data_IF_834152035043
#
_entry.id   IF_834152035043
#
_cell.length_a   1.000
_cell.length_b   1.000
_cell.length_c   1.000
_cell.angle_alpha   90.00
_cell.angle_beta   90.00
_cell.angle_gamma   90.00
#
_symmetry.space_group_name_H-M   'P 1'
#
loop_
_entity.id
_entity.type
_entity.pdbx_description
1 polymer ?
#
# COMPACT_ATOMS: atom_id res chain seq x y z
N UNK A 1 12.21 24.51 45.14
CA UNK A 1 11.34 23.23 45.06
C UNK A 1 11.26 22.50 43.90
N UNK A 2 11.42 21.04 44.31
CA UNK A 2 11.96 19.56 43.77
C UNK A 2 10.35 19.48 42.84
N UNK A 3 10.19 19.30 41.93
CA UNK A 3 9.43 18.16 41.06
C UNK A 3 10.17 17.17 40.87
N UNK A 4 10.02 16.11 41.47
CA UNK A 4 9.72 14.83 41.57
C UNK A 4 8.97 14.41 40.08
N UNK A 5 9.44 13.80 39.27
CA UNK A 5 9.31 12.97 38.32
C UNK A 5 8.98 11.55 39.03
N UNK A 6 7.72 11.10 38.49
CA UNK A 6 7.14 9.84 39.03
C UNK A 6 7.33 8.87 37.57
N UNK A 7 7.54 7.60 38.95
CA UNK A 7 7.79 6.53 37.39
C UNK A 7 7.07 5.75 36.26
N UNK A 8 6.91 6.73 35.83
CA UNK A 8 6.29 6.13 34.30
C UNK A 8 7.29 6.98 33.26
N UNK A 9 8.46 6.33 33.07
CA UNK A 9 9.02 5.82 31.74
C UNK A 9 7.85 4.69 31.12
N UNK A 10 7.43 5.39 30.22
CA UNK A 10 6.47 4.99 29.09
C UNK A 10 7.54 3.61 28.87
N UNK A 11 6.90 2.46 28.68
CA UNK A 11 7.06 1.14 28.55
C UNK A 11 7.16 1.05 27.12
N UNK A 12 8.82 1.16 26.99
CA UNK A 12 9.00 0.52 25.66
C UNK A 12 7.83 -0.46 25.37
N UNK A 13 7.18 -0.47 24.62
CA UNK A 13 6.16 -1.46 24.00
C UNK A 13 7.05 -2.51 22.98
N UNK A 14 7.08 -3.66 23.67
CA UNK A 14 7.87 -5.06 23.38
C UNK A 14 6.62 -5.58 22.36
N UNK A 15 6.48 -5.23 21.14
CA UNK A 15 5.33 -6.77 20.54
C UNK A 15 6.17 -7.65 19.98
N UNK A 16 7.71 -7.98 19.97
CA UNK A 16 9.00 -8.82 19.48
C UNK A 16 8.19 -10.43 19.96
N UNK A 17 7.70 -10.22 21.38
CA UNK A 17 7.22 -11.41 21.79
C UNK A 17 6.62 -12.50 20.75
N UNK A 18 5.42 -11.51 20.14
CA UNK A 18 4.28 -12.18 19.46
C UNK A 18 5.09 -13.09 18.35
N UNK A 19 5.91 -12.68 17.90
CA UNK A 19 6.64 -13.35 16.72
C UNK A 19 7.93 -14.67 17.38
N UNK A 20 8.85 -14.08 18.17
CA UNK A 20 9.68 -14.76 18.67
C UNK A 20 9.64 -15.69 19.80
N UNK A 21 8.41 -15.21 20.65
CA UNK A 21 8.69 -16.69 21.62
C UNK A 21 7.84 -17.61 21.56
N UNK A 22 8.34 -19.01 22.09
CA UNK A 22 7.54 -19.83 22.08
C UNK A 22 6.39 -20.27 22.83
N UNK A 23 5.08 -20.54 22.41
CA UNK A 23 3.91 -20.94 23.19
C UNK A 23 3.07 -19.79 23.99
N UNK A 24 3.17 -18.25 23.26
CA UNK A 24 2.37 -17.29 23.90
C UNK A 24 0.84 -18.03 24.06
N UNK A 25 -0.11 -17.47 25.28
CA UNK A 25 -1.21 -18.10 25.48
C UNK A 25 -2.10 -17.40 24.94
N UNK A 26 -3.32 -17.64 24.53
CA UNK A 26 -4.31 -16.58 23.82
C UNK A 26 -4.20 -15.13 24.49
N UNK A 27 -4.12 -15.23 26.44
CA UNK A 27 -4.42 -14.00 27.18
C UNK A 27 -3.46 -13.01 26.78
N UNK A 28 -2.21 -13.46 26.58
CA UNK A 28 -0.94 -12.92 26.66
C UNK A 28 -1.03 -12.24 24.98
N UNK A 29 -1.07 -13.17 24.06
CA UNK A 29 -1.59 -12.09 22.63
C UNK A 29 -2.32 -11.16 23.14
N UNK A 30 -3.44 -11.38 23.60
CA UNK A 30 -4.50 -10.08 23.51
C UNK A 30 -3.93 -8.79 24.00
N UNK A 31 -3.22 -9.45 25.32
CA UNK A 31 -2.55 -7.91 26.76
C UNK A 31 -1.73 -7.34 24.85
N UNK A 32 -0.93 -8.00 24.60
CA UNK A 32 0.58 -7.29 23.53
C UNK A 32 -0.39 -6.64 22.78
N UNK A 33 -1.67 -6.88 22.07
CA UNK A 33 -2.26 -6.48 20.81
C UNK A 33 -3.51 -5.67 21.57
N UNK A 34 -4.16 -5.55 22.51
CA UNK A 34 -5.12 -4.74 23.01
C UNK A 34 -4.71 -2.99 22.92
N UNK A 35 -3.42 -2.37 23.07
CA UNK A 35 -3.27 -1.19 22.67
C UNK A 35 -3.18 -0.39 21.42
N UNK A 36 -3.69 -1.74 20.41
CA UNK A 36 -3.29 -0.97 19.18
C UNK A 36 -5.11 -1.03 18.37
N UNK A 37 -5.83 -1.32 19.30
CA UNK A 37 -7.25 -1.03 18.84
C UNK A 37 -7.16 -1.79 17.69
N UNK A 38 -7.85 -3.24 17.57
CA UNK A 38 -7.93 -4.53 16.86
C UNK A 38 -9.24 -4.88 17.23
N UNK A 39 -10.43 -4.53 16.25
CA UNK A 39 -11.09 -5.21 16.81
C UNK A 39 -11.37 -7.29 16.76
N UNK A 40 -10.85 -7.66 16.02
CA UNK A 40 -10.60 -8.99 15.59
C UNK A 40 -9.40 -9.19 16.16
N UNK A 41 -8.69 -9.38 17.63
CA UNK A 41 -7.14 -9.63 17.52
C UNK A 41 -6.82 -10.72 17.29
N UNK A 42 -7.65 -11.95 17.57
CA UNK A 42 -7.30 -13.35 16.23
C UNK A 42 -6.90 -13.24 15.08
N UNK A 43 -7.61 -12.71 14.66
CA UNK A 43 -7.42 -12.43 13.19
C UNK A 43 -6.37 -11.59 13.08
N UNK A 44 -6.29 -10.31 13.96
CA UNK A 44 -4.50 -9.77 14.16
C UNK A 44 -3.50 -10.33 14.17
N UNK A 45 -3.56 -11.62 15.03
CA UNK A 45 -2.37 -12.65 15.61
C UNK A 45 -2.32 -13.10 14.40
N UNK A 46 -3.16 -13.86 13.55
CA UNK A 46 -3.20 -14.69 12.32
C UNK A 46 -2.71 -14.07 10.97
N UNK A 47 -2.97 -12.77 11.03
CA UNK A 47 -2.16 -11.67 10.11
C UNK A 47 -0.77 -11.54 10.43
N UNK A 48 -0.66 -11.49 11.43
CA UNK A 48 1.32 -10.84 12.26
C UNK A 48 1.78 -12.01 11.83
N UNK A 49 1.58 -13.46 12.24
CA UNK A 49 2.28 -14.98 11.75
C UNK A 49 2.21 -15.36 10.80
N UNK A 50 1.20 -14.86 9.89
CA UNK A 50 1.45 -14.84 8.41
C UNK A 50 2.52 -14.04 7.30
N UNK A 51 2.47 -12.72 8.33
CA UNK A 51 3.52 -12.12 7.80
C UNK A 51 5.08 -12.26 8.00
N UNK A 52 5.23 -13.25 9.15
CA UNK A 52 6.31 -13.53 9.52
C UNK A 52 7.21 -14.15 8.78
N UNK A 53 6.37 -15.14 8.05
CA UNK A 53 7.22 -16.01 7.33
C UNK A 53 8.30 -17.37 7.98
N UNK A 54 9.32 -17.00 7.08
CA UNK A 54 10.78 -17.89 7.81
C UNK A 54 11.36 -17.23 9.01
N UNK A 55 11.98 -18.32 9.57
CA UNK A 55 12.83 -17.10 10.70
C UNK A 55 13.67 -16.38 10.85
N UNK A 56 13.96 -16.13 9.17
CA UNK A 56 14.97 -14.87 9.07
C UNK A 56 14.05 -14.17 8.64
N UNK A 57 12.77 -13.80 8.19
CA UNK A 57 12.43 -12.88 7.96
C UNK A 57 11.67 -12.78 9.14
N UNK A 58 11.09 -13.19 10.00
CA UNK A 58 10.38 -13.06 11.38
C UNK A 58 11.35 -12.28 12.21
N UNK A 59 12.63 -12.42 12.28
CA UNK A 59 13.26 -12.14 12.87
C UNK A 59 13.43 -10.53 12.30
N UNK A 60 13.31 -10.25 11.36
CA UNK A 60 13.58 -8.66 10.52
C UNK A 60 12.17 -7.96 10.61
N UNK A 61 10.88 -8.68 10.68
CA UNK A 61 9.54 -8.23 11.20
C UNK A 61 9.85 -7.66 12.59
N UNK A 62 10.19 -8.50 13.69
CA UNK A 62 9.93 -8.21 14.88
C UNK A 62 10.86 -6.91 15.16
N UNK A 63 12.04 -6.44 14.28
CA UNK A 63 12.95 -5.21 14.70
C UNK A 63 11.87 -3.70 14.29
N UNK A 64 10.91 -3.91 13.51
CA UNK A 64 10.02 -3.18 12.69
C UNK A 64 8.39 -3.51 13.05
N UNK A 65 7.96 -4.33 14.34
CA UNK A 65 6.98 -4.67 14.44
C UNK A 65 6.20 -3.28 15.47
N UNK A 66 7.13 -3.03 16.29
CA UNK A 66 6.06 -1.95 16.68
C UNK A 66 5.78 -0.97 16.17
N UNK A 67 6.73 0.06 15.38
CA UNK A 67 6.82 1.04 14.68
C UNK A 67 5.18 0.72 13.32
N UNK A 68 5.82 -0.71 13.18
CA UNK A 68 4.33 -0.91 11.90
C UNK A 68 2.83 -0.90 13.06
N UNK A 69 2.82 -1.61 13.81
CA UNK A 69 1.22 -1.61 15.00
C UNK A 69 1.02 -0.17 14.93
N UNK A 70 1.86 0.08 15.89
CA UNK A 70 1.59 1.77 15.97
C UNK A 70 1.21 2.20 14.49
N UNK A 71 1.64 2.36 13.82
CA UNK A 71 1.50 2.95 12.64
C UNK A 71 -0.14 2.45 11.74
N UNK A 72 -0.03 1.32 11.72
CA UNK A 72 -1.32 0.44 11.53
C UNK A 72 -2.40 1.26 12.09
N UNK A 73 -2.71 1.25 13.80
CA UNK A 73 -3.42 1.54 14.61
C UNK A 73 -3.59 3.09 14.57
N UNK A 74 -2.75 3.75 14.00
CA UNK A 74 -3.13 5.14 13.36
C UNK A 74 -4.12 4.88 12.05
N UNK A 75 -4.36 4.29 11.25
CA UNK A 75 -5.36 4.39 10.60
C UNK A 75 -6.44 4.11 10.65
N UNK A 76 -7.35 4.46 9.39
CA UNK A 76 -8.96 4.22 9.66
C UNK A 76 -9.81 3.54 9.85
N UNK A 77 -8.81 2.34 9.26
CA UNK A 77 -9.42 0.62 9.63
C UNK A 77 -8.14 -0.07 10.13
N UNK A 78 -7.53 -0.50 11.17
CA UNK A 78 -6.04 -0.98 11.65
C UNK A 78 -6.85 -2.67 11.24
N UNK A 79 -7.58 -3.03 11.41
CA UNK A 79 -8.00 -4.42 11.06
C UNK A 79 -7.71 -4.73 9.77
N UNK A 80 -8.27 -3.73 8.81
CA UNK A 80 -8.31 -3.36 7.26
C UNK A 80 -6.63 -3.40 6.66
N UNK A 81 -5.78 -2.82 7.48
CA UNK A 81 -4.51 -2.19 7.18
C UNK A 81 -3.44 -3.53 6.88
N UNK A 82 -3.63 -4.20 8.32
CA UNK A 82 -3.45 -5.84 8.51
C UNK A 82 -3.48 -6.83 7.28
N UNK A 83 -4.68 -6.91 7.06
CA UNK A 83 -5.16 -7.83 6.37
C UNK A 83 -4.29 -7.60 4.74
N UNK A 84 -4.31 -5.99 4.22
CA UNK A 84 -3.77 -5.54 3.13
C UNK A 84 -1.97 -6.36 3.15
N UNK A 85 -1.67 -5.83 4.32
CA UNK A 85 -0.17 -5.73 4.97
C UNK A 85 0.06 -7.42 4.37
N UNK A 86 -0.56 -8.51 5.05
CA UNK A 86 -0.58 -10.25 4.72
C UNK A 86 -0.68 -10.01 3.34
N UNK A 87 -1.69 -9.80 2.50
CA UNK A 87 -2.16 -9.92 1.06
C UNK A 87 -0.48 -9.21 0.14
N UNK A 88 0.12 -7.73 0.68
CA UNK A 88 0.83 -7.56 -0.05
C UNK A 88 2.15 -8.34 -0.49
N UNK A 89 2.50 -9.14 1.15
CA UNK A 89 3.84 -10.10 1.41
C UNK A 89 3.38 -11.51 0.38
N UNK A 90 2.16 -11.28 0.42
CA UNK A 90 1.63 -12.97 -0.12
C UNK A 90 1.90 -12.63 -2.04
N UNK A 91 2.08 -11.31 -2.65
CA UNK A 91 2.81 -11.19 -3.91
C UNK A 91 3.66 -11.25 -4.27
N UNK A 92 4.22 -12.39 -3.68
CA UNK A 92 5.30 -12.51 -4.06
C UNK A 92 6.71 -11.59 -3.89
N UNK A 93 6.92 -10.79 -2.81
CA UNK A 93 7.90 -9.83 -2.31
C UNK A 93 9.29 -10.50 -1.67
N UNK A 94 10.26 -10.47 -1.71
CA UNK A 94 11.27 -11.09 -0.65
C UNK A 94 11.20 -10.53 0.52
N UNK A 95 10.27 -10.66 1.30
CA UNK A 95 10.35 -10.54 2.52
C UNK A 95 11.69 -9.69 3.30
N UNK A 96 12.66 -10.16 3.24
CA UNK A 96 13.90 -9.91 4.13
C UNK A 96 14.16 -8.63 3.46
N UNK A 97 14.01 -8.73 2.39
CA UNK A 97 14.31 -7.57 1.63
C UNK A 97 13.94 -6.48 1.65
N UNK A 98 12.26 -6.28 1.82
CA UNK A 98 11.86 -5.42 1.78
C UNK A 98 11.72 -4.94 3.63
N UNK A 99 11.72 -6.21 4.53
CA UNK A 99 11.90 -5.37 5.84
C UNK A 99 13.19 -4.94 6.01
N UNK A 100 14.40 -5.61 5.70
CA UNK A 100 15.74 -4.61 6.06
C UNK A 100 15.53 -3.20 4.72
N UNK A 101 15.12 -2.92 4.05
CA UNK A 101 14.32 -1.72 3.46
C UNK A 101 13.51 -0.70 4.25
N UNK A 102 12.46 -1.37 5.05
CA UNK A 102 11.68 -0.81 5.68
C UNK A 102 12.23 -0.09 6.76
N UNK A 103 13.18 -1.30 7.39
CA UNK A 103 14.39 -0.45 9.04
C UNK A 103 15.09 0.55 8.29
N UNK A 104 15.25 0.93 7.05
CA UNK A 104 16.19 1.60 6.71
C UNK A 104 15.27 3.04 6.05
N UNK A 105 13.84 2.72 5.90
CA UNK A 105 12.98 3.76 5.13
C UNK A 105 12.13 3.77 6.12
N UNK A 106 12.10 3.85 7.42
CA UNK A 106 10.63 3.84 7.93
C UNK A 106 9.54 4.65 7.71
N UNK A 107 9.86 6.22 6.96
CA UNK A 107 8.78 7.05 6.06
C UNK A 107 7.91 6.42 5.11
N UNK A 108 8.08 5.04 4.75
CA UNK A 108 7.62 4.29 3.63
C UNK A 108 6.85 3.12 4.47
N UNK A 109 7.12 2.45 5.87
CA UNK A 109 6.66 1.60 6.48
C UNK A 109 5.18 2.53 6.97
N UNK A 110 5.81 3.68 7.44
CA UNK A 110 4.19 4.71 7.53
C UNK A 110 3.27 4.99 6.36
N UNK A 111 3.75 5.21 5.42
CA UNK A 111 3.33 5.36 3.83
C UNK A 111 2.06 4.29 3.76
N UNK A 112 3.20 2.81 3.48
CA UNK A 112 2.55 1.93 3.58
C UNK A 112 0.61 1.28 4.46
N UNK A 113 1.29 1.64 5.96
CA UNK A 113 -0.11 1.54 7.15
C UNK A 113 -0.81 2.78 6.59
N UNK A 114 -0.50 3.61 6.05
CA UNK A 114 -1.31 5.22 5.90
C UNK A 114 -2.42 4.53 4.53
N UNK A 115 -1.56 3.94 3.38
CA UNK A 115 -2.35 3.82 2.03
C UNK A 115 -2.95 2.57 2.44
N UNK A 116 -2.88 1.44 3.45
CA UNK A 116 -3.28 0.32 3.17
C UNK A 116 -4.69 0.15 4.64
N UNK A 117 -4.66 1.08 5.31
CA UNK A 117 -5.59 1.44 6.04
C UNK A 117 -7.07 2.87 6.00
N UNK A 118 -6.33 3.09 4.67
CA UNK A 118 -6.99 3.98 4.11
C UNK A 118 -7.88 3.75 2.44
N UNK A 119 -7.15 3.31 1.42
CA UNK A 119 -7.83 3.07 0.74
C UNK A 119 -7.64 1.92 0.05
N UNK A 120 -8.84 0.36 -0.69
CA UNK A 120 -8.38 0.08 -1.20
C UNK A 120 -8.13 -0.45 -2.39
N UNK A 121 -8.60 0.72 -3.64
CA UNK A 121 -7.94 0.86 -4.55
C UNK A 121 -6.18 0.96 -4.44
N UNK A 122 -6.05 1.60 -3.82
CA UNK A 122 -4.32 2.16 -3.31
C UNK A 122 -3.54 0.97 -3.33
N UNK A 123 -4.34 0.19 -2.30
CA UNK A 123 -3.78 -0.82 -1.61
C UNK A 123 -4.16 -2.54 -2.51
N UNK A 124 -4.90 -2.46 -3.56
CA UNK A 124 -4.90 -3.26 -4.43
C UNK A 124 -3.53 -3.33 -5.40
N UNK A 125 -3.45 -1.74 -5.79
CA UNK A 125 -2.94 -1.36 -6.65
C UNK A 125 -0.95 -1.71 -6.44
N UNK A 126 -0.28 -1.60 -5.29
CA UNK A 126 0.64 -2.26 -4.82
C UNK A 126 0.70 -3.48 -4.48
N UNK A 127 -0.15 -4.20 -4.21
CA UNK A 127 -0.44 -6.03 -4.18
C UNK A 127 0.01 -6.18 -5.48
N UNK A 128 -0.68 -5.65 -6.86
CA UNK A 128 -0.82 -5.67 -8.09
C UNK A 128 0.92 -6.17 -8.42
N UNK A 129 1.49 -4.71 -7.98
CA UNK A 129 2.50 -4.19 -8.37
C UNK A 129 3.76 -3.88 -7.13
N UNK A 130 3.97 -4.26 -6.42
CA UNK A 130 4.66 -4.09 -4.98
C UNK A 130 6.01 -3.68 -5.64
N UNK A 131 6.35 -3.64 -6.90
CA UNK A 131 8.14 -2.46 -6.68
C UNK A 131 7.50 -1.59 -6.94
N UNK A 132 6.53 -1.09 -7.05
CA UNK A 132 5.84 0.79 -6.83
C UNK A 132 6.05 1.22 -5.57
N UNK A 133 6.44 0.15 -4.52
CA UNK A 133 6.99 1.25 -3.36
C UNK A 133 8.08 1.92 -3.38
N UNK A 134 9.10 1.12 -4.23
CA UNK A 134 10.70 1.94 -4.25
C UNK A 134 10.65 2.87 -5.43
N UNK A 135 9.54 3.47 -6.14
CA UNK A 135 9.18 4.33 -7.08
C UNK A 135 8.66 5.31 -6.05
N UNK A 136 7.63 5.18 -5.67
CA UNK A 136 6.62 6.22 -4.41
C UNK A 136 8.06 6.97 -3.46
N UNK A 137 8.83 6.36 -2.82
CA UNK A 137 9.99 6.65 -2.21
C UNK A 137 10.69 7.32 -3.00
N UNK A 138 11.04 7.96 -3.99
CA UNK A 138 11.77 8.48 -4.91
C UNK A 138 11.20 10.11 -4.56
N UNK A 139 12.26 10.61 -4.07
CA UNK A 139 11.49 12.19 -3.45
C UNK A 139 11.09 12.91 -4.96
N UNK A 140 11.23 12.73 -6.13
CA UNK A 140 10.85 13.49 -7.34
C UNK A 140 9.65 12.74 -7.54
N UNK A 141 9.02 11.53 -7.36
CA UNK A 141 7.71 11.32 -7.39
C UNK A 141 7.11 11.47 -6.60
N UNK A 142 6.77 12.30 -5.41
CA UNK A 142 5.92 12.77 -4.44
C UNK A 142 6.09 14.64 -4.12
N UNK A 143 6.81 14.67 -4.69
CA UNK A 143 7.11 16.68 -4.38
C UNK A 143 6.47 17.61 -5.19
N UNK A 144 6.26 17.33 -6.52
CA UNK A 144 5.88 18.16 -7.65
C UNK A 144 4.70 18.02 -8.28
N UNK A 145 3.92 18.50 -8.88
CA UNK A 145 2.67 17.67 -9.97
C UNK A 145 3.28 17.69 -11.04
N UNK A 146 2.88 16.36 -11.72
CA UNK A 146 3.08 15.97 -12.80
C UNK A 146 2.68 17.40 -14.06
N UNK A 147 3.39 17.54 -14.94
CA UNK A 147 2.22 18.67 -16.03
C UNK A 147 2.13 17.43 -17.55
N UNK A 148 0.80 17.73 -17.88
CA UNK A 148 0.25 17.01 -18.58
C UNK A 148 1.40 16.79 -20.27
N UNK A 149 2.51 17.70 -20.26
CA UNK A 149 3.44 17.40 -21.35
C UNK A 149 4.25 16.26 -20.92
N UNK A 150 4.57 16.23 -19.74
CA UNK A 150 5.49 15.14 -18.67
C UNK A 150 4.42 13.27 -18.71
N UNK A 151 3.22 13.61 -18.42
CA UNK A 151 2.33 12.30 -18.65
C UNK A 151 2.09 12.23 -20.53
N UNK A 152 2.15 13.05 -21.03
CA UNK A 152 1.87 12.59 -22.97
C UNK A 152 3.23 11.82 -23.26
N UNK A 153 4.52 12.28 -22.25
CA UNK A 153 6.00 11.69 -22.98
C UNK A 153 5.93 10.60 -22.29
N UNK A 154 5.81 10.01 -20.89
CA UNK A 154 5.66 8.75 -20.34
C UNK A 154 4.30 8.29 -20.53
N UNK A 155 3.50 8.46 -21.23
CA UNK A 155 2.41 7.69 -22.26
C UNK A 155 3.13 7.19 -23.29
N UNK A 156 3.80 8.13 -24.23
CA UNK A 156 4.68 7.67 -25.69
C UNK A 156 5.47 6.78 -25.11
N UNK A 157 6.25 7.39 -24.49
CA UNK A 157 7.71 5.98 -23.95
C UNK A 157 6.98 4.53 -23.67
N UNK A 158 5.83 4.97 -22.45
CA UNK A 158 5.55 3.49 -22.56
C UNK A 158 4.73 2.71 -23.86
N UNK A 159 4.82 2.91 -24.73
CA UNK A 159 3.84 2.59 -25.92
C UNK A 159 5.17 2.45 -26.94
N UNK A 160 6.19 2.85 -27.04
CA UNK A 160 7.03 3.09 -28.55
C UNK A 160 7.91 1.99 -28.65
N UNK A 161 7.97 0.99 -27.95
CA UNK A 161 8.26 -0.36 -28.47
C UNK A 161 7.07 -1.76 -28.00
N UNK A 162 5.98 -1.14 -28.30
CA UNK A 162 4.62 -2.37 -28.24
C UNK A 162 3.89 -2.47 -29.15
N UNK A 163 4.36 -3.57 -29.90
CA UNK A 163 3.76 -3.46 -31.28
C UNK A 163 2.23 -3.86 -31.22
N UNK A 164 1.92 -5.15 -30.17
CA UNK A 164 0.54 -5.77 -30.10
C UNK A 164 0.04 -4.60 -29.40
N UNK A 165 -1.49 -4.19 -29.84
CA UNK A 165 -2.53 -3.43 -29.17
C UNK A 165 -3.27 -4.11 -27.45
N UNK A 166 -2.90 -5.06 -27.67
CA UNK A 166 -4.01 -5.68 -26.57
C UNK A 166 -2.17 -5.29 -25.32
N UNK A 167 -1.46 -5.44 -26.08
CA UNK A 167 -0.18 -5.14 -25.08
C UNK A 167 -0.01 -3.55 -24.69
N UNK A 168 -0.60 -2.84 -25.55
CA UNK A 168 -0.60 -1.31 -25.50
C UNK A 168 -1.68 -1.32 -24.86
N UNK A 169 -2.84 -1.73 -24.87
CA UNK A 169 -3.84 -1.51 -23.63
C UNK A 169 -3.29 -1.57 -22.10
N UNK A 170 -2.56 -3.01 -21.79
CA UNK A 170 -2.20 -3.29 -20.92
C UNK A 170 -1.08 -2.21 -20.43
N UNK A 171 -0.33 -1.52 -21.33
CA UNK A 171 0.70 -0.73 -20.87
C UNK A 171 -0.36 0.44 -20.37
N UNK A 172 -0.60 0.71 -20.37
CA UNK A 172 -1.94 2.04 -20.24
C UNK A 172 -2.75 1.92 -19.12
N UNK A 173 -2.98 0.66 -19.18
CA UNK A 173 -3.65 0.28 -17.70
C UNK A 173 -3.19 0.36 -17.01
N UNK A 174 -1.50 0.14 -16.83
CA UNK A 174 -0.53 0.11 -16.10
C UNK A 174 -0.06 1.59 -15.47
N UNK A 175 -0.02 2.21 -16.68
CA UNK A 175 0.40 3.60 -16.57
C UNK A 175 -1.05 4.46 -15.79
N UNK A 176 -1.84 4.14 -15.79
CA UNK A 176 -3.02 4.76 -15.47
C UNK A 176 -3.11 5.04 -13.83
N UNK A 177 -2.93 3.72 -13.41
CA UNK A 177 -3.13 2.87 -11.91
C UNK A 177 -1.75 3.48 -11.43
N UNK A 178 -0.84 3.40 -12.07
CA UNK A 178 0.36 4.11 -11.43
C UNK A 178 0.31 5.98 -10.79
N UNK A 179 -0.29 6.01 -11.90
CA UNK A 179 -0.43 7.83 -11.94
C UNK A 179 -1.71 8.06 -10.73
N UNK A 180 -2.66 7.24 -11.18
CA UNK A 180 -3.54 7.26 -9.98
C UNK A 180 -3.14 7.05 -8.66
N UNK A 181 -2.30 6.02 -8.35
CA UNK A 181 -1.50 5.97 -7.13
C UNK A 181 -0.71 6.70 -6.46
N UNK A 182 0.17 7.89 -7.48
CA UNK A 182 0.78 8.94 -6.99
C UNK A 182 -0.32 9.77 -6.87
N UNK A 183 -1.26 9.74 -7.51
CA UNK A 183 -2.11 11.01 -6.95
C UNK A 183 -2.95 11.03 -5.81
N UNK A 184 -3.57 10.01 -5.71
CA UNK A 184 -3.92 9.22 -3.96
C UNK A 184 -2.95 9.61 -3.09
N UNK A 185 -2.04 9.27 -3.31
CA UNK A 185 -0.66 9.46 -2.03
C UNK A 185 -0.46 10.86 -1.65
N UNK A 186 -0.44 11.55 -3.20
CA UNK A 186 0.03 13.31 -2.53
C UNK A 186 -1.32 13.82 -2.20
N UNK A 187 -2.49 13.51 -2.58
CA UNK A 187 -3.92 13.65 -1.80
C UNK A 187 -3.66 13.59 -0.09
N UNK A 188 -3.75 12.05 0.01
CA UNK A 188 -3.37 11.43 1.49
C UNK A 188 -2.62 12.16 2.27
N UNK A 189 -1.37 12.55 1.59
CA UNK A 189 -0.18 13.24 2.59
C UNK A 189 -0.31 14.46 2.50
N UNK A 190 -1.83 15.28 1.91
CA UNK A 190 -1.89 16.71 1.49
C UNK A 190 -0.78 17.44 0.93
N UNK A 191 -0.03 16.61 0.16
CA UNK A 191 0.82 17.29 -0.70
C UNK A 191 0.47 17.99 -2.16
N UNK A 192 -0.96 17.97 -2.52
CA UNK A 192 -1.51 18.66 -3.01
C UNK A 192 -2.82 19.17 -2.56
N UNK A 193 -3.59 20.49 -2.88
CA UNK A 193 -4.80 21.02 -2.73
C UNK A 193 -5.73 20.12 -3.91
N UNK A 194 -7.05 20.13 -2.98
CA UNK A 194 -8.08 19.77 -4.36
C UNK A 194 -8.46 20.63 -5.71
N UNK A 195 -8.03 21.43 -5.77
CA UNK A 195 -7.71 22.15 -7.10
C UNK A 195 -6.36 21.33 -7.73
N UNK A 196 -5.46 21.25 -6.99
CA UNK A 196 -4.07 20.66 -7.74
C UNK A 196 -4.35 19.36 -7.98
N UNK A 197 -5.42 18.49 -7.01
CA UNK A 197 -5.36 16.88 -7.33
C UNK A 197 -6.80 16.94 -8.65
N UNK A 198 -7.34 18.38 -8.42
CA UNK A 198 -8.57 17.89 -9.94
C UNK A 198 -8.15 18.52 -11.41
N UNK A 199 -7.35 19.06 -10.80
CA UNK A 199 -6.60 19.59 -12.54
C UNK A 199 -5.78 18.41 -12.37
N UNK A 200 -4.97 17.54 -12.09
CA UNK A 200 -3.86 16.41 -12.12
C UNK A 200 -4.93 15.15 -12.93
N UNK A 201 -6.26 15.15 -12.48
CA UNK A 201 -7.04 13.91 -12.80
C UNK A 201 -7.84 14.40 -14.17
N UNK A 202 -7.85 15.61 -14.19
CA UNK A 202 -8.52 16.47 -15.73
C UNK A 202 -7.41 15.66 -16.46
N UNK A 203 -6.36 16.09 -16.55
CA UNK A 203 -5.27 16.38 -17.42
C UNK A 203 -4.80 14.81 -17.39
N UNK A 204 -5.09 13.94 -16.80
CA UNK A 204 -4.54 12.10 -16.61
C UNK A 204 -5.93 11.84 -17.89
N UNK A 205 -7.29 12.52 -17.56
CA UNK A 205 -8.03 11.91 -18.19
C UNK A 205 -8.34 11.99 -19.92
N UNK A 206 -7.43 13.56 -19.96
CA UNK A 206 -6.90 14.17 -21.53
C UNK A 206 -6.12 13.62 -22.25
N UNK A 207 -5.55 12.57 -21.40
CA UNK A 207 -4.02 11.85 -22.03
C UNK A 207 -4.51 10.50 -22.68
N UNK A 208 -5.84 10.90 -22.72
CA UNK A 208 -7.00 9.55 -23.88
C UNK A 208 -7.14 9.91 -25.26
N UNK A 209 -6.27 11.12 -25.39
CA UNK A 209 -5.90 12.04 -26.87
C UNK A 209 -5.04 11.35 -27.26
N UNK A 210 -3.65 11.45 -26.58
CA UNK A 210 -2.41 10.86 -26.66
C UNK A 210 -2.40 9.20 -27.08
N UNK A 211 -3.04 8.53 -25.74
CA UNK A 211 -3.16 7.34 -26.09
C UNK A 211 -3.34 6.57 -27.33
N UNK A 212 -5.01 7.23 -28.19
CA UNK A 212 -5.51 7.14 -29.12
C UNK A 212 -4.44 7.43 -30.11
N UNK A 213 -4.05 8.35 -30.61
CA UNK A 213 -3.12 8.74 -31.10
C UNK A 213 -1.60 7.22 -31.55
N UNK A 214 -1.17 6.70 -30.73
CA UNK A 214 -0.27 6.10 -30.03
C UNK A 214 -0.92 4.46 -30.71
N UNK A 215 -2.00 4.36 -30.17
CA UNK A 215 -2.77 2.88 -30.24
C UNK A 215 -3.80 2.59 -31.78
N UNK A 216 -4.10 3.90 -32.66
CA UNK A 216 -5.37 3.97 -33.35
C UNK A 216 -6.55 3.14 -32.72
N UNK A 217 -7.11 3.73 -31.86
CA UNK A 217 -8.35 3.09 -31.02
C UNK A 217 -9.46 4.24 -30.96
N UNK A 218 -10.49 4.01 -30.87
CA UNK A 218 -11.92 4.75 -31.30
C UNK A 218 -11.54 5.11 -29.68
N UNK A 219 -13.17 6.06 -29.41
CA UNK A 219 -13.39 7.19 -27.80
C UNK A 219 -13.88 6.18 -26.71
N UNK A 220 -13.84 4.70 -27.10
CA UNK A 220 -14.37 3.79 -25.89
C UNK A 220 -13.56 3.18 -25.40
N UNK A 221 -12.34 2.42 -25.63
CA UNK A 221 -11.66 1.36 -25.08
C UNK A 221 -10.73 2.31 -23.68
N UNK A 222 -10.19 3.27 -24.06
CA UNK A 222 -9.73 3.77 -23.31
C UNK A 222 -10.27 4.09 -21.41
N UNK A 223 -11.75 4.42 -21.32
CA UNK A 223 -12.35 4.08 -20.22
C UNK A 223 -12.83 3.29 -19.37
N UNK A 224 -13.05 2.01 -20.32
CA UNK A 224 -13.62 1.31 -19.75
C UNK A 224 -12.56 0.50 -18.58
N UNK A 225 -13.11 0.13 -17.12
CA UNK A 225 -12.52 -0.59 -16.59
C UNK A 225 -12.16 -1.69 -16.87
N UNK A 226 -10.99 -2.78 -16.48
CA UNK A 226 -10.77 -4.12 -16.80
C UNK A 226 -12.34 -4.38 -16.37
N UNK A 227 -12.75 -5.47 -17.33
CA UNK A 227 -13.77 -6.58 -17.07
C UNK A 227 -13.65 -6.96 -15.57
N UNK A 228 -13.92 -6.78 -13.85
CA UNK A 228 -13.53 -7.24 -12.82
C UNK A 228 -13.55 -8.96 -13.17
N UNK A 229 -12.64 -9.61 -13.50
CA UNK A 229 -12.25 -11.14 -13.86
C UNK A 229 -12.57 -11.96 -11.82
N UNK A 230 -12.79 -11.27 -11.52
CA UNK A 230 -13.23 -11.59 -10.02
C UNK A 230 -14.33 -12.04 -9.33
N UNK A 231 -15.34 -12.84 -10.17
CA UNK A 231 -16.07 -13.21 -10.10
C UNK A 231 -16.68 -13.56 -7.99
N UNK A 232 -16.80 -12.81 -7.36
CA UNK A 232 -16.87 -13.16 -6.07
C UNK A 232 -17.67 -14.59 -6.24
N UNK A 233 -17.11 -15.52 -5.62
CA UNK A 233 -18.25 -16.69 -5.36
C UNK A 233 -19.15 -16.43 -4.24
N UNK A 234 -20.32 -15.70 -4.58
CA UNK A 234 -21.19 -15.81 -3.77
C UNK A 234 -21.87 -17.49 -3.45
N UNK A 235 -21.37 -17.57 -1.99
CA UNK A 235 -22.33 -18.82 -1.47
C UNK A 235 -23.35 -18.49 -1.24
N UNK A 236 -24.30 -18.81 -1.93
CA UNK A 236 -25.53 -18.59 -2.22
C UNK A 236 -26.18 -19.44 -0.69
N UNK A 237 -26.43 -18.97 0.11
CA UNK A 237 -27.37 -19.71 1.42
C UNK A 237 -28.29 -20.43 0.50
N UNK A 238 -28.08 -21.97 0.74
CA UNK A 238 -29.48 -22.68 -0.19
C UNK A 238 -29.47 -23.82 0.91
N UNK A 239 -30.22 -24.44 2.09
CA UNK A 239 -31.13 -25.29 2.58
C UNK A 239 -30.31 -25.99 3.77
#
# INVERSE_FOLDING_TARGET
MTRRAGPYAARRRDSAPLLLASGLSAESVAELLAPFGFEDIKRADDNIQAMAGEPRSRERLAKILDELLAAVARSADPDLALNYWERFLQAGVNRIQLFDYLIMAPRILHLLCAIFGNSPAMAQTLIRDPVLIYWLAEERVLTRRQSRLELEREVRAALANVAAVELKLEALRRFRRRAMLRLGVRDLLRLADVPETTAALSDLACNGGTARRCTGMGRGDWSRPASPSWQWGSSAAAS
#
